data_IF_958312947900
#
_entry.id   IF_958312947900
#
_cell.length_a   1.000
_cell.length_b   1.000
_cell.length_c   1.000
_cell.angle_alpha   90.00
_cell.angle_beta   90.00
_cell.angle_gamma   90.00
#
_symmetry.space_group_name_H-M   'P 1'
#
loop_
_entity.id
_entity.type
_entity.pdbx_description
1 polymer ?
#
# COMPACT_ATOMS: atom_id res chain seq x y z
N UNK A 1 -25.70 3.00 -4.15
CA UNK A 1 -25.27 3.38 -3.10
C UNK A 1 -23.87 3.25 -2.46
N UNK A 2 -23.00 4.35 -2.17
CA UNK A 2 -21.91 4.47 -2.01
C UNK A 2 -21.44 3.20 -0.78
N UNK A 3 -20.35 2.75 -1.49
CA UNK A 3 -19.91 2.39 -0.29
C UNK A 3 -18.49 2.39 0.95
N UNK A 4 -18.49 1.59 1.67
CA UNK A 4 -17.22 2.01 2.59
C UNK A 4 -16.06 1.25 2.53
N UNK A 5 -15.25 1.52 2.97
CA UNK A 5 -14.12 0.96 3.41
C UNK A 5 -12.90 1.70 4.66
N UNK A 6 -12.10 0.68 5.38
CA UNK A 6 -11.01 1.62 6.04
C UNK A 6 -9.57 0.86 5.14
N UNK A 7 -8.58 1.72 5.63
CA UNK A 7 -7.41 1.59 5.76
C UNK A 7 -6.72 1.14 6.95
N UNK A 8 -6.06 0.31 7.03
CA UNK A 8 -5.46 -0.50 8.06
C UNK A 8 -3.68 -1.06 7.75
N UNK A 9 -3.21 -0.90 7.41
CA UNK A 9 -1.71 -1.66 7.40
C UNK A 9 -1.52 -3.25 8.03
N UNK A 10 -1.39 -4.43 7.66
CA UNK A 10 -1.42 -5.56 7.68
C UNK A 10 -0.58 -4.98 9.15
N UNK A 11 1.02 -4.51 8.74
CA UNK A 11 1.49 -4.03 10.59
C UNK A 11 1.00 -3.44 11.08
N UNK A 12 -0.16 -2.71 11.02
CA UNK A 12 -0.74 -1.53 12.21
C UNK A 12 -1.72 -2.89 13.04
N UNK A 13 -2.32 -4.06 12.37
CA UNK A 13 -3.10 -5.35 13.28
C UNK A 13 -2.23 -5.26 14.53
N UNK A 14 -3.44 -4.95 15.75
CA UNK A 14 -2.77 -5.37 17.30
C UNK A 14 -2.02 -6.85 16.93
N UNK A 15 -1.28 -7.42 17.66
CA UNK A 15 -0.20 -8.51 17.88
C UNK A 15 0.15 -8.50 19.28
N UNK A 16 0.34 -10.10 19.55
CA UNK A 16 1.01 -10.54 20.59
C UNK A 16 2.28 -10.79 20.10
N UNK A 17 2.85 -10.87 19.07
CA UNK A 17 4.16 -11.35 18.82
C UNK A 17 4.99 -10.08 18.77
N UNK A 18 4.62 -8.61 18.38
CA UNK A 18 5.30 -7.31 18.15
C UNK A 18 4.74 -6.61 16.78
N UNK A 19 4.57 -6.94 16.09
CA UNK A 19 3.75 -6.51 14.31
C UNK A 19 2.83 -7.63 14.09
N UNK A 20 1.47 -6.65 13.37
CA UNK A 20 0.99 -7.39 13.00
C UNK A 20 0.92 -8.27 11.64
N UNK A 21 0.18 -9.11 11.92
CA UNK A 21 0.48 -10.30 10.95
C UNK A 21 -0.89 -11.13 10.47
N UNK A 22 -0.58 -12.43 9.35
CA UNK A 22 -2.18 -12.62 9.07
C UNK A 22 -3.04 -13.99 9.98
N UNK A 23 -2.68 -13.78 10.95
CA UNK A 23 -3.42 -14.41 11.95
C UNK A 23 -4.82 -14.07 12.73
N UNK A 24 -5.05 -14.28 14.01
CA UNK A 24 -6.32 -14.24 14.24
C UNK A 24 -7.04 -12.54 14.68
N UNK A 25 -6.00 -11.61 14.59
CA UNK A 25 -6.20 -10.12 14.30
C UNK A 25 -6.92 -9.69 13.18
N UNK A 26 -6.18 -10.32 12.23
CA UNK A 26 -6.87 -9.83 11.12
C UNK A 26 -8.21 -10.53 10.39
N UNK A 27 -7.95 -11.63 11.14
CA UNK A 27 -9.81 -12.41 10.78
C UNK A 27 -10.53 -11.49 12.10
N UNK A 28 -10.52 -11.66 13.28
CA UNK A 28 -11.29 -10.19 13.78
C UNK A 28 -11.18 -8.82 13.23
N UNK A 29 -10.53 -8.34 12.86
CA UNK A 29 -10.96 -7.20 11.49
C UNK A 29 -11.92 -7.37 10.80
N UNK A 30 -11.55 -8.55 9.70
CA UNK A 30 -12.51 -8.88 8.49
C UNK A 30 -14.08 -8.94 9.50
N UNK A 31 -13.88 -9.65 10.64
CA UNK A 31 -15.32 -9.65 11.24
C UNK A 31 -15.85 -8.59 12.27
N UNK A 32 -14.85 -7.51 12.61
CA UNK A 32 -15.64 -6.10 12.84
C UNK A 32 -16.15 -5.55 11.51
N UNK A 33 -15.39 -5.13 9.89
CA UNK A 33 -15.96 -4.64 8.96
C UNK A 33 -16.92 -5.35 8.40
N UNK A 34 -17.18 -6.49 8.79
CA UNK A 34 -18.54 -7.51 7.95
C UNK A 34 -19.70 -7.13 8.78
N UNK A 35 -19.87 -6.67 10.29
CA UNK A 35 -20.78 -6.68 11.07
C UNK A 35 -21.35 -4.95 11.01
N UNK A 36 -20.41 -4.02 10.45
CA UNK A 36 -20.92 -2.86 10.24
C UNK A 36 -21.01 -2.28 8.95
N UNK A 37 -21.01 -3.47 8.39
CA UNK A 37 -21.47 -3.11 6.99
C UNK A 37 -20.67 -2.54 5.85
N UNK A 38 -19.27 -2.55 6.21
CA UNK A 38 -17.82 -2.09 5.38
C UNK A 38 -17.44 -3.32 4.43
N UNK A 39 -17.19 -2.63 3.70
CA UNK A 39 -17.46 -3.53 2.12
C UNK A 39 -15.62 -3.34 1.92
N UNK A 40 -14.75 -2.99 1.93
CA UNK A 40 -13.18 -2.88 2.20
C UNK A 40 -12.37 -2.77 3.18
N UNK A 41 -11.08 -3.81 2.96
CA UNK A 41 -10.65 -3.33 3.44
C UNK A 41 -9.29 -2.68 2.56
N UNK A 42 -8.76 -1.52 2.91
CA UNK A 42 -7.56 -1.36 2.34
C UNK A 42 -6.57 -1.52 3.10
N UNK A 43 -5.26 -2.03 2.26
CA UNK A 43 -3.97 -2.27 2.67
C UNK A 43 -3.02 -2.04 1.91
N UNK A 44 -1.85 -1.35 2.89
CA UNK A 44 -0.72 -1.44 2.27
C UNK A 44 0.04 -2.34 1.61
N UNK A 45 1.13 -2.35 0.77
CA UNK A 45 2.16 -2.83 -0.10
C UNK A 45 2.46 -4.15 0.96
N UNK A 46 2.05 -5.25 0.50
CA UNK A 46 2.76 -6.85 1.67
C UNK A 46 3.77 -7.46 0.71
N UNK A 47 4.01 -7.00 0.09
CA UNK A 47 5.86 -7.28 -0.45
C UNK A 47 6.71 -7.24 0.08
N UNK A 48 7.73 -8.44 0.08
CA UNK A 48 8.94 -8.44 0.84
C UNK A 48 9.56 -7.10 0.62
N UNK A 49 9.84 -6.61 1.55
CA UNK A 49 10.28 -5.21 1.97
C UNK A 49 11.28 -5.02 3.19
N UNK A 50 12.12 -4.27 2.73
CA UNK A 50 13.10 -3.54 4.23
C UNK A 50 12.10 -2.61 4.97
N UNK A 51 10.73 -2.88 5.57
CA UNK A 51 10.38 -2.41 6.54
C UNK A 51 9.72 -1.03 5.39
N UNK A 52 9.96 -0.71 4.17
CA UNK A 52 9.61 0.29 3.74
C UNK A 52 8.38 0.09 2.50
N UNK A 53 7.15 -0.14 2.64
CA UNK A 53 6.32 -1.34 2.06
C UNK A 53 6.32 -0.80 0.64
N UNK A 54 6.68 0.43 0.06
CA UNK A 54 6.94 1.15 -1.33
C UNK A 54 8.24 1.06 -2.00
N UNK A 55 9.26 0.38 -1.42
CA UNK A 55 10.68 -0.31 -1.23
C UNK A 55 10.78 -1.80 -1.88
N UNK A 56 9.95 -2.34 -2.47
CA UNK A 56 9.55 -4.00 -2.48
C UNK A 56 11.14 -4.62 -2.87
N UNK A 57 11.52 -5.50 -2.51
CA UNK A 57 13.04 -6.14 -2.99
C UNK A 57 12.18 -7.53 -3.71
N UNK A 58 11.05 -7.61 -4.00
CA UNK A 58 10.60 -8.42 -4.95
C UNK A 58 8.98 -8.24 -4.88
N UNK A 59 8.49 -7.78 -6.45
CA UNK A 59 7.12 -7.93 -6.00
C UNK A 59 5.89 -8.76 -6.77
N UNK A 60 7.06 -10.45 -6.14
CA UNK A 60 5.98 -11.45 -5.97
C UNK A 60 5.84 -12.26 -4.65
N UNK A 61 6.98 -12.04 -4.19
CA UNK A 61 7.20 -12.72 -2.74
C UNK A 61 6.60 -11.40 -1.58
N UNK A 62 6.13 -11.84 -0.68
CA UNK A 62 5.32 -11.49 0.32
C UNK A 62 6.59 -11.39 1.86
N UNK A 63 6.09 -10.52 2.39
CA UNK A 63 6.81 -10.21 3.76
C UNK A 63 6.90 -10.93 5.06
N UNK A 64 7.74 -11.35 5.11
CA UNK A 64 7.78 -12.48 6.10
C UNK A 64 7.46 -12.05 7.29
N UNK A 65 7.40 -10.96 7.87
CA UNK A 65 6.94 -10.58 9.64
C UNK A 65 5.58 -10.99 9.08
N UNK A 66 4.97 -10.89 8.35
CA UNK A 66 3.74 -11.72 8.61
C UNK A 66 3.24 -12.60 8.23
N UNK A 67 4.00 -13.63 8.36
CA UNK A 67 3.84 -15.13 8.48
C UNK A 67 2.93 -15.25 10.10
N UNK A 68 1.91 -15.30 10.63
CA UNK A 68 1.13 -15.63 12.04
C UNK A 68 1.88 -16.92 12.68
N UNK A 69 2.39 -17.09 13.77
CA UNK A 69 3.28 -17.82 14.67
C UNK A 69 2.00 -18.62 15.19
N UNK A 70 0.73 -17.85 15.91
CA UNK A 70 -0.30 -19.09 16.44
C UNK A 70 -0.94 -19.88 14.77
N UNK A 71 -1.09 -19.77 13.61
CA UNK A 71 -1.14 -20.50 12.75
C UNK A 71 0.02 -21.46 12.52
N UNK A 72 1.24 -21.24 12.33
CA UNK A 72 2.33 -22.07 12.85
C UNK A 72 2.42 -23.40 13.69
N UNK A 73 1.79 -22.87 14.96
CA UNK A 73 1.36 -23.66 15.92
C UNK A 73 0.00 -24.63 15.93
N UNK A 74 -0.70 -24.07 15.11
CA UNK A 74 -1.94 -24.52 15.00
C UNK A 74 -1.65 -25.98 13.85
N UNK A 75 -0.88 -25.40 12.89
CA UNK A 75 -0.09 -26.44 12.00
C UNK A 75 0.82 -27.99 12.89
N UNK A 76 0.99 -27.67 14.49
CA UNK A 76 1.88 -28.18 14.95
C UNK A 76 3.38 -27.99 14.28
N UNK A 77 3.71 -26.95 13.60
CA UNK A 77 5.27 -26.63 13.43
C UNK A 77 5.89 -25.46 14.38
N UNK A 78 5.31 -25.75 15.71
CA UNK A 78 6.18 -24.22 16.27
C UNK A 78 5.76 -24.75 17.43
N UNK A 79 6.47 -24.86 18.50
CA UNK A 79 5.54 -25.16 19.94
C UNK A 79 5.14 -23.40 20.60
N UNK A 80 4.51 -23.34 21.99
CA UNK A 80 3.97 -22.02 22.29
C UNK A 80 5.04 -20.98 22.20
N UNK A 81 4.66 -19.73 21.02
CA UNK A 81 5.43 -18.80 21.19
C UNK A 81 5.41 -17.51 22.67
N UNK A 82 6.47 -17.37 22.91
CA UNK A 82 6.75 -16.16 23.86
C UNK A 82 5.49 -15.13 23.70
N UNK A 83 4.97 -14.22 24.13
CA UNK A 83 3.85 -12.91 24.27
C UNK A 83 5.11 -12.02 24.31
N UNK A 84 4.63 -10.93 23.90
CA UNK A 84 5.63 -9.70 23.89
C UNK A 84 4.86 -8.56 24.27
N UNK A 85 6.05 -7.90 25.02
CA UNK A 85 5.12 -6.56 25.64
C UNK A 85 3.91 -5.88 24.72
N UNK A 86 2.63 -5.53 24.93
CA UNK A 86 1.80 -4.60 23.98
C UNK A 86 2.49 -3.37 23.83
N UNK A 87 2.62 -3.18 22.76
CA UNK A 87 2.71 -1.58 21.50
C UNK A 87 1.85 -0.91 21.11
N UNK A 88 2.01 0.23 20.66
CA UNK A 88 1.17 0.92 19.63
C UNK A 88 2.39 0.94 18.30
N UNK A 89 3.66 0.38 18.76
CA UNK A 89 4.07 0.62 16.94
C UNK A 89 4.87 -0.79 16.72
N UNK A 90 4.85 -1.13 15.78
CA UNK A 90 5.09 -2.14 14.46
C UNK A 90 6.63 -2.35 15.71
N UNK A 91 6.70 -3.45 15.79
CA UNK A 91 8.42 -4.22 15.55
C UNK A 91 9.50 -4.74 15.27
N UNK A 92 10.14 -4.37 14.41
CA UNK A 92 10.82 -5.14 13.01
C UNK A 92 12.30 -5.54 13.75
N UNK A 93 12.27 -6.85 14.02
CA UNK A 93 13.44 -7.45 14.67
C UNK A 93 13.42 -8.50 14.34
N UNK A 94 14.34 -9.85 14.86
CA UNK A 94 14.81 -11.05 14.55
C UNK A 94 13.67 -12.05 15.34
N UNK A 95 12.82 -11.16 16.11
CA UNK A 95 11.74 -12.23 17.35
C UNK A 95 11.47 -13.42 16.46
N UNK A 96 10.93 -13.16 15.27
CA UNK A 96 9.69 -14.20 14.70
C UNK A 96 10.67 -15.26 13.80
N UNK A 97 12.32 -15.57 14.29
CA UNK A 97 13.12 -15.70 12.87
C UNK A 97 13.02 -17.21 13.42
N UNK A 98 13.41 -17.27 14.96
CA UNK A 98 13.58 -18.56 15.47
C UNK A 98 12.61 -19.27 15.53
N UNK A 99 11.41 -19.01 15.39
CA UNK A 99 10.09 -19.73 15.32
C UNK A 99 9.92 -20.54 13.61
N UNK A 100 10.25 -19.55 12.44
CA UNK A 100 10.01 -19.88 11.42
C UNK A 100 11.69 -20.73 10.79
N UNK A 101 12.44 -20.76 11.85
CA UNK A 101 13.91 -22.23 11.91
C UNK A 101 13.17 -23.24 12.57
N UNK A 102 12.62 -23.05 13.92
CA UNK A 102 11.50 -24.39 13.93
C UNK A 102 10.88 -25.10 13.31
N UNK A 103 9.86 -24.12 12.85
CA UNK A 103 8.69 -24.49 11.91
C UNK A 103 9.26 -25.01 10.35
N UNK A 104 10.28 -24.33 9.84
CA UNK A 104 10.96 -25.31 8.61
C UNK A 104 11.46 -26.57 9.29
N UNK A 105 12.28 -26.65 10.13
CA UNK A 105 12.92 -28.18 10.34
C UNK A 105 11.84 -29.32 10.97
N UNK A 106 10.59 -28.97 11.46
CA UNK A 106 9.36 -29.59 11.62
C UNK A 106 8.07 -29.71 10.03
N UNK A 107 8.51 -28.64 9.46
CA UNK A 107 7.91 -28.83 7.83
C UNK A 107 8.27 -30.44 6.62
N UNK A 108 7.05 -31.17 6.73
CA UNK A 108 6.78 -31.93 5.95
C UNK A 108 6.27 -31.64 4.11
N UNK A 109 7.05 -31.62 3.80
CA UNK A 109 6.60 -31.36 1.80
C UNK A 109 5.38 -32.03 1.71
N UNK A 110 4.20 -31.18 1.35
CA UNK A 110 3.01 -31.94 0.42
C UNK A 110 3.23 -31.38 -0.95
N UNK A 111 1.54 -32.14 -1.68
CA UNK A 111 1.62 -31.99 -2.81
C UNK A 111 1.12 -30.18 -3.20
N UNK A 112 0.94 -29.62 -2.60
CA UNK A 112 0.58 -27.51 -2.35
C UNK A 112 2.19 -26.92 -2.34
N UNK A 113 3.04 -27.38 -1.84
CA UNK A 113 4.47 -27.55 -1.80
C UNK A 113 4.92 -27.62 -3.10
N UNK A 114 5.02 -29.23 -3.43
CA UNK A 114 5.77 -29.05 -4.73
C UNK A 114 4.98 -28.75 -5.71
N UNK A 115 3.88 -27.96 -5.72
CA UNK A 115 3.25 -27.32 -7.04
C UNK A 115 3.79 -25.57 -6.61
N UNK A 116 3.90 -25.28 -5.60
CA UNK A 116 4.30 -23.77 -5.19
C UNK A 116 6.21 -24.13 -5.45
N UNK A 117 6.70 -24.56 -5.13
CA UNK A 117 7.98 -24.30 -5.47
C UNK A 117 8.41 -24.34 -7.02
N UNK A 118 8.16 -24.75 -7.76
CA UNK A 118 7.39 -24.73 -9.21
C UNK A 118 7.62 -23.29 -10.28
N UNK A 119 7.27 -22.22 -9.29
CA UNK A 119 6.96 -20.51 -9.62
C UNK A 119 7.73 -20.35 -9.58
N UNK A 120 8.14 -19.83 -10.91
CA UNK A 120 9.68 -18.60 -11.19
C UNK A 120 9.78 -17.77 -10.18
N UNK A 121 9.27 -17.03 -9.76
CA UNK A 121 9.39 -16.10 -9.06
C UNK A 121 9.79 -16.14 -7.62
N UNK A 122 9.08 -17.32 -6.91
CA UNK A 122 9.41 -18.04 -5.94
C UNK A 122 10.87 -18.19 -5.91
N UNK A 123 11.28 -18.99 -6.73
CA UNK A 123 12.82 -19.55 -6.98
C UNK A 123 13.78 -18.61 -6.73
N UNK A 124 13.41 -17.50 -7.79
CA UNK A 124 14.26 -16.74 -7.61
C UNK A 124 13.96 -15.64 -6.68
N UNK A 125 13.53 -15.52 -5.77
CA UNK A 125 13.56 -14.59 -4.49
C UNK A 125 14.36 -15.54 -3.63
N UNK A 126 14.05 -16.74 -3.44
CA UNK A 126 14.86 -17.54 -2.77
C UNK A 126 16.03 -18.04 -2.80
N UNK A 127 16.62 -17.77 -4.26
CA UNK A 127 17.93 -17.69 -4.62
C UNK A 127 18.26 -16.38 -3.98
N UNK A 128 17.83 -15.06 -4.44
CA UNK A 128 18.09 -14.03 -4.23
C UNK A 128 18.48 -13.87 -2.72
N UNK A 129 17.83 -14.35 -1.86
CA UNK A 129 17.29 -14.24 -0.33
C UNK A 129 18.61 -15.20 0.11
N UNK A 130 18.78 -16.21 -0.59
CA UNK A 130 20.15 -17.04 -0.17
C UNK A 130 21.58 -16.26 -0.38
N UNK A 131 21.70 -15.79 -1.32
CA UNK A 131 23.01 -14.68 -2.04
C UNK A 131 22.98 -13.54 -0.61
N UNK A 132 22.13 -12.62 -0.55
CA UNK A 132 22.14 -11.83 0.60
C UNK A 132 22.19 -11.92 2.14
N UNK A 133 21.21 -12.88 2.36
CA UNK A 133 21.56 -13.68 3.82
C UNK A 133 21.98 -15.11 4.23
N UNK A 134 22.13 -15.84 3.12
CA UNK A 134 22.91 -16.90 3.64
C UNK A 134 22.59 -18.55 4.07
N UNK A 135 21.43 -18.04 4.34
CA UNK A 135 19.93 -19.27 4.37
C UNK A 135 19.68 -20.19 3.78
N UNK A 136 19.35 -21.37 3.37
CA UNK A 136 18.55 -22.24 2.32
C UNK A 136 17.84 -21.74 1.36
N UNK A 137 18.04 -22.20 0.66
CA UNK A 137 17.30 -21.47 -1.15
C UNK A 137 15.74 -22.46 -0.53
N UNK A 138 15.50 -23.36 0.05
CA UNK A 138 14.53 -24.17 0.60
C UNK A 138 13.75 -23.62 1.90
N UNK A 139 14.72 -23.26 3.02
CA UNK A 139 14.05 -22.46 4.27
C UNK A 139 13.47 -20.94 3.13
N UNK A 140 13.55 -19.90 2.36
CA UNK A 140 12.64 -19.12 2.25
C UNK A 140 11.74 -19.99 1.27
N UNK A 141 11.72 -20.53 0.17
CA UNK A 141 11.04 -21.22 -0.44
C UNK A 141 9.34 -21.55 0.60
N UNK A 142 10.12 -22.29 1.55
CA UNK A 142 9.03 -22.50 2.52
C UNK A 142 8.79 -21.81 3.41
N UNK A 143 9.22 -20.72 3.97
CA UNK A 143 8.40 -19.10 4.27
C UNK A 143 7.43 -19.14 3.28
N UNK A 144 8.03 -18.60 2.01
CA UNK A 144 6.64 -17.90 1.05
C UNK A 144 5.67 -19.17 0.19
N UNK A 145 6.10 -20.11 0.65
CA UNK A 145 4.72 -21.04 0.75
C UNK A 145 3.56 -20.87 1.81
N UNK A 146 3.91 -20.84 3.05
CA UNK A 146 3.43 -20.48 4.34
C UNK A 146 2.61 -19.25 4.33
N UNK A 147 3.42 -17.45 4.10
CA UNK A 147 2.86 -16.32 3.39
C UNK A 147 1.35 -17.02 2.25
N UNK A 148 2.10 -17.75 1.33
CA UNK A 148 0.83 -17.86 0.03
C UNK A 148 -0.03 -18.35 0.76
N UNK A 149 -0.37 -19.64 1.57
CA UNK A 149 -1.17 -20.62 2.18
C UNK A 149 -1.71 -19.62 2.89
N UNK A 150 -1.43 -18.73 4.00
CA UNK A 150 -2.00 -17.92 4.80
C UNK A 150 -2.74 -16.74 4.26
N UNK A 151 -2.13 -16.11 3.53
CA UNK A 151 -2.50 -14.96 2.76
C UNK A 151 -4.07 -15.59 1.81
N UNK A 152 -4.54 -16.81 1.28
CA UNK A 152 -5.09 -17.06 0.51
C UNK A 152 -6.13 -17.26 1.72
N UNK A 153 -6.06 -18.17 2.74
CA UNK A 153 -7.13 -18.33 3.66
C UNK A 153 -7.89 -17.33 4.01
N UNK A 154 -6.61 -15.97 4.43
CA UNK A 154 -7.54 -14.56 4.86
C UNK A 154 -8.39 -14.20 3.98
N UNK A 155 -8.03 -14.07 2.60
CA UNK A 155 -8.29 -13.46 1.27
C UNK A 155 -9.94 -14.15 1.48
N UNK A 156 -9.77 -15.42 1.29
CA UNK A 156 -11.25 -16.33 0.96
C UNK A 156 -12.03 -15.98 2.30
N UNK A 157 -11.53 -16.11 3.40
CA UNK A 157 -12.31 -15.63 4.54
C UNK A 157 -12.78 -14.27 4.94
N UNK A 158 -12.35 -13.46 4.36
CA UNK A 158 -12.84 -11.93 3.82
C UNK A 158 -13.66 -11.98 2.86
N UNK A 159 -13.43 -12.54 1.61
CA UNK A 159 -14.64 -13.03 0.75
C UNK A 159 -16.12 -13.14 1.01
N UNK A 160 -15.50 -14.47 1.78
CA UNK A 160 -17.07 -15.06 2.53
C UNK A 160 -17.51 -14.35 3.67
N UNK A 161 -17.13 -13.23 4.06
CA UNK A 161 -18.03 -11.86 4.92
C UNK A 161 -18.15 -10.69 4.17
N UNK A 162 -18.47 -10.51 2.77
CA UNK A 162 -18.50 -9.82 1.95
C UNK A 162 -17.70 -8.25 2.42
N UNK A 163 -16.79 -8.64 2.42
CA UNK A 163 -15.04 -7.84 2.59
C UNK A 163 -14.63 -8.13 1.58
N UNK A 164 -13.92 -7.26 0.56
CA UNK A 164 -13.26 -7.36 -0.26
C UNK A 164 -11.84 -6.27 0.00
N UNK A 165 -10.69 -6.80 -0.40
CA UNK A 165 -9.31 -6.32 -0.32
C UNK A 165 -9.11 -5.65 -1.26
N UNK A 166 -7.95 -4.06 -0.95
CA UNK A 166 -7.63 -3.57 -1.78
C UNK A 166 -6.39 -3.60 -1.78
N UNK A 167 -5.39 -3.79 -2.70
CA UNK A 167 -4.18 -4.19 -2.09
C UNK A 167 -3.51 -2.89 -2.98
N UNK A 168 -1.95 -2.83 -2.57
CA UNK A 168 -1.11 -1.22 -3.05
C UNK A 168 -0.13 -1.60 -3.88
N UNK A 169 0.23 -1.35 -4.81
CA UNK A 169 1.37 -1.87 -5.87
C UNK A 169 1.99 -1.02 -6.38
N UNK A 170 3.27 -0.58 -5.27
CA UNK A 170 4.25 0.42 -5.53
C UNK A 170 4.87 0.41 -7.12
N UNK A 171 5.24 1.52 -7.66
CA UNK A 171 5.71 1.40 -8.83
C UNK A 171 7.19 1.31 -9.24
N UNK A 172 8.19 1.28 -8.39
CA UNK A 172 9.19 0.73 -8.47
C UNK A 172 9.81 -0.08 -7.04
N UNK A 173 11.04 -0.86 -7.80
CA UNK A 173 11.75 -1.88 -6.60
C UNK A 173 12.81 -0.99 -6.49
N UNK A 174 13.35 -1.72 -5.44
CA UNK A 174 14.67 -1.22 -4.95
C UNK A 174 15.75 -1.53 -5.75
N UNK A 175 16.97 -0.69 -5.88
CA UNK A 175 17.75 -1.19 -6.73
C UNK A 175 18.76 -2.48 -6.16
N UNK A 176 18.47 -2.82 -5.64
CA UNK A 176 19.66 -4.07 -5.16
C UNK A 176 17.87 -5.32 -4.58
N UNK A 177 16.82 -5.63 -5.71
CA UNK A 177 16.14 -6.48 -5.69
C UNK A 177 16.24 -7.82 -6.82
N UNK A 178 15.60 -8.48 -6.48
CA UNK A 178 14.88 -9.86 -6.99
C UNK A 178 14.79 -9.35 -8.83
N UNK A 179 14.18 -8.13 -8.93
CA UNK A 179 13.62 -7.95 -10.26
C UNK A 179 15.21 -7.33 -11.61
N UNK A 180 15.89 -6.33 -10.50
CA UNK A 180 17.00 -6.19 -10.76
C UNK A 180 18.36 -7.19 -11.25
N UNK A 181 18.56 -8.09 -10.43
CA UNK A 181 19.11 -9.35 -10.32
C UNK A 181 18.99 -9.96 -11.65
N UNK A 182 17.79 -10.53 -11.80
CA UNK A 182 16.79 -11.86 -12.90
C UNK A 182 16.60 -10.90 -14.40
N UNK A 183 16.11 -9.49 -14.26
CA UNK A 183 15.67 -9.08 -15.70
C UNK A 183 16.61 -7.26 -15.32
N UNK A 184 17.62 -7.22 -15.40
CA UNK A 184 18.58 -6.08 -15.61
C UNK A 184 18.01 -5.49 -16.70
N UNK A 185 17.98 -5.95 -17.93
CA UNK A 185 17.76 -5.42 -18.94
C UNK A 185 16.09 -4.15 -19.14
N UNK A 186 15.49 -4.65 -18.39
CA UNK A 186 14.47 -3.81 -17.90
C UNK A 186 14.86 -2.37 -17.30
N UNK A 187 15.70 -1.98 -17.25
CA UNK A 187 16.22 -0.74 -16.46
C UNK A 187 16.96 -0.39 -17.16
N UNK A 188 17.58 1.14 -16.96
CA UNK A 188 18.35 2.10 -17.56
C UNK A 188 20.16 1.92 -16.75
N UNK A 189 20.60 0.73 -17.24
CA UNK A 189 21.79 0.02 -17.05
C UNK A 189 23.08 0.29 -17.99
N UNK A 190 24.34 0.66 -17.70
CA UNK A 190 25.36 0.63 -18.81
C UNK A 190 26.68 0.23 -18.43
N UNK A 191 27.12 -1.46 -18.84
CA UNK A 191 28.25 -1.96 -18.38
C UNK A 191 27.68 -2.23 -16.46
N UNK A 192 26.27 -3.00 -16.39
CA UNK A 192 25.76 -3.42 -15.13
C UNK A 192 25.96 -2.63 -13.73
N UNK A 193 25.75 -0.84 -14.32
CA UNK A 193 25.94 0.16 -13.34
C UNK A 193 24.99 0.64 -13.77
N UNK A 194 23.72 1.00 -12.99
CA UNK A 194 22.62 2.10 -13.26
C UNK A 194 22.97 3.49 -13.66
N UNK A 195 22.30 4.22 -14.79
CA UNK A 195 22.56 5.12 -15.20
C UNK A 195 21.71 6.13 -14.68
N UNK A 196 20.33 6.09 -13.90
CA UNK A 196 19.80 7.10 -13.49
C UNK A 196 18.76 6.59 -12.08
N UNK A 197 18.39 7.02 -11.43
CA UNK A 197 17.44 6.87 -10.16
C UNK A 197 16.21 7.50 -10.59
N UNK A 198 14.99 7.22 -9.96
CA UNK A 198 13.78 7.58 -9.58
C UNK A 198 13.54 8.74 -8.82
N UNK A 199 12.82 9.99 -9.21
CA UNK A 199 12.78 10.53 -8.13
C UNK A 199 11.40 11.96 -8.61
N UNK A 200 11.75 12.73 -8.33
CA UNK A 200 10.75 14.25 -8.16
C UNK A 200 11.72 15.27 -8.41
N UNK A 201 11.36 16.45 -9.57
CA UNK A 201 11.75 17.60 -9.11
C UNK A 201 11.60 18.58 -8.36
N UNK A 202 12.53 19.54 -7.74
CA UNK A 202 12.51 20.68 -7.14
C UNK A 202 10.77 21.20 -7.18
N UNK A 203 10.35 20.71 -5.79
CA UNK A 203 9.28 21.64 -5.86
C UNK A 203 8.69 22.90 -4.35
N UNK A 204 8.21 22.88 -3.72
CA UNK A 204 7.60 24.34 -2.38
C UNK A 204 7.93 23.50 -1.57
N UNK A 205 8.19 21.87 -1.31
CA UNK A 205 8.41 21.20 0.31
C UNK A 205 10.28 20.84 -0.25
N UNK A 206 10.78 20.70 -1.24
CA UNK A 206 12.05 20.28 -1.46
C UNK A 206 12.66 20.80 -2.88
N UNK A 207 13.18 21.73 -2.28
CA UNK A 207 14.31 22.70 -3.19
C UNK A 207 15.08 21.93 -4.35
N UNK A 208 14.99 20.75 -3.76
CA UNK A 208 16.20 19.69 -4.19
C UNK A 208 15.79 18.84 -4.91
N UNK A 209 14.71 18.70 -5.16
CA UNK A 209 13.80 17.59 -5.31
C UNK A 209 14.04 16.53 -4.70
N UNK A 210 13.33 15.50 -4.83
CA UNK A 210 13.29 13.84 -3.72
C UNK A 210 14.43 12.89 -5.34
N UNK A 211 15.21 12.03 -4.51
CA UNK A 211 15.84 11.06 -4.73
C UNK A 211 14.88 9.30 -3.98
N UNK A 212 14.37 8.51 -4.85
CA UNK A 212 13.47 7.86 -4.41
C UNK A 212 14.54 6.44 -3.92
N UNK A 213 15.94 6.27 -4.34
CA UNK A 213 16.74 5.41 -4.29
C UNK A 213 15.91 3.95 -5.12
N UNK A 214 15.21 4.10 -5.94
CA UNK A 214 14.95 3.11 -6.99
C UNK A 214 15.56 3.06 -8.26
N UNK A 215 15.64 2.07 -9.10
CA UNK A 215 16.22 2.17 -10.69
C UNK A 215 14.75 3.04 -11.29
N UNK A 216 15.67 3.15 -12.58
CA UNK A 216 14.26 3.81 -13.68
C UNK A 216 14.12 2.48 -14.76
N UNK A 217 13.18 2.10 -14.84
CA UNK A 217 12.74 1.72 -15.85
C UNK A 217 12.98 1.94 -17.61
N UNK A 218 13.90 0.85 -17.98
CA UNK A 218 13.85 0.81 -19.83
C UNK A 218 12.61 0.38 -20.41
N UNK A 219 11.91 1.68 -20.69
CA UNK A 219 10.35 1.44 -21.40
C UNK A 219 11.15 1.43 -22.89
N UNK A 220 11.76 1.17 -23.63
CA UNK A 220 11.71 0.52 -24.86
C UNK A 220 12.37 -0.73 -24.95
N UNK A 221 12.81 -1.26 -23.99
CA UNK A 221 12.81 -2.47 -23.80
C UNK A 221 11.49 -3.54 -23.23
N UNK A 222 10.90 -2.47 -22.41
CA UNK A 222 9.54 -3.23 -22.50
C UNK A 222 8.75 -3.20 -23.03
N UNK A 223 8.80 -1.81 -23.72
CA UNK A 223 7.96 -2.09 -25.32
C UNK A 223 8.20 -3.13 -26.23
N UNK A 224 9.60 -3.76 -26.11
CA UNK A 224 9.95 -4.59 -27.64
C UNK A 224 9.44 -5.77 -26.48
N UNK A 225 9.34 -6.66 -25.43
CA UNK A 225 8.76 -7.67 -25.02
C UNK A 225 6.80 -7.33 -25.14
N UNK A 226 6.38 -6.38 -26.09
CA UNK A 226 5.06 -5.78 -25.47
C UNK A 226 4.43 -5.89 -24.31
N UNK A 227 5.09 -5.36 -23.66
CA UNK A 227 4.87 -5.25 -21.96
C UNK A 227 4.41 -6.10 -21.18
N UNK A 228 5.37 -7.20 -21.46
CA UNK A 228 4.63 -9.00 -20.90
C UNK A 228 5.42 -8.93 -18.95
N UNK A 229 6.38 -8.13 -18.91
CA UNK A 229 7.25 -7.78 -17.78
C UNK A 229 6.15 -7.12 -17.09
N UNK A 230 5.79 -5.74 -17.20
CA UNK A 230 4.86 -4.86 -16.35
C UNK A 230 3.12 -5.84 -16.43
N UNK A 231 2.65 -6.49 -17.50
CA UNK A 231 1.12 -6.80 -17.25
C UNK A 231 1.76 -8.16 -16.28
N UNK A 232 2.61 -9.02 -16.23
CA UNK A 232 2.67 -10.80 -15.52
C UNK A 232 2.48 -10.23 -13.99
N UNK A 233 3.30 -8.54 -13.59
CA UNK A 233 3.24 -8.41 -12.22
C UNK A 233 2.09 -7.53 -12.22
N UNK A 234 0.94 -6.92 -12.91
CA UNK A 234 0.07 -6.95 -12.46
C UNK A 234 -1.23 -7.80 -12.38
N UNK A 235 -1.01 -8.84 -13.54
CA UNK A 235 -1.60 -10.03 -13.21
C UNK A 235 -1.42 -10.97 -11.63
N UNK A 236 -0.70 -10.84 -11.66
CA UNK A 236 0.24 -11.05 -10.50
C UNK A 236 -0.78 -10.91 -9.18
N UNK A 237 -0.29 -9.50 -9.04
CA UNK A 237 -0.88 -8.71 -7.52
C UNK A 237 -2.51 -8.82 -7.57
N UNK A 238 -3.46 -8.94 -8.59
CA UNK A 238 -5.18 -9.22 -8.87
C UNK A 238 -5.46 -10.50 -8.69
N UNK A 239 -4.84 -11.42 -8.91
CA UNK A 239 -4.88 -12.53 -7.62
C UNK A 239 -4.30 -12.72 -6.40
N UNK A 240 -3.50 -11.40 -5.97
CA UNK A 240 -3.52 -11.41 -4.32
C UNK A 240 -4.54 -9.99 -4.12
N UNK A 241 -5.04 -9.35 -4.89
CA UNK A 241 -6.19 -8.51 -3.86
C UNK A 241 -7.46 -8.55 -4.73
N UNK A 242 -8.46 -8.14 -4.66
CA UNK A 242 -9.85 -7.94 -5.32
C UNK A 242 -9.75 -6.55 -6.30
N UNK A 243 -9.37 -5.58 -5.86
CA UNK A 243 -9.01 -4.45 -6.62
C UNK A 243 -7.28 -4.00 -5.98
N UNK A 244 -6.86 -3.24 -7.02
CA UNK A 244 -5.92 -2.94 -6.74
C UNK A 244 -5.09 -1.38 -7.16
N UNK A 245 -5.01 -0.81 -5.83
CA UNK A 245 -4.21 1.06 -5.73
C UNK A 245 -3.09 0.85 -6.62
N UNK A 246 -2.97 1.42 -7.83
CA UNK A 246 -1.96 1.86 -8.99
C UNK A 246 -1.26 3.08 -8.27
N UNK A 247 -0.10 2.98 -7.25
CA UNK A 247 0.75 3.80 -7.31
C UNK A 247 1.63 4.72 -8.49
N UNK A 248 1.70 6.00 -7.72
CA UNK A 248 2.58 6.86 -8.78
C UNK A 248 1.84 6.87 -10.13
N UNK A 249 0.29 6.88 -10.52
CA UNK A 249 -0.13 6.50 -11.67
C UNK A 249 0.51 7.43 -12.97
N UNK A 250 0.83 9.11 -12.47
CA UNK A 250 1.51 9.67 -13.42
C UNK A 250 2.95 8.58 -14.04
N UNK A 251 3.69 8.27 -13.16
CA UNK A 251 4.97 7.14 -13.86
C UNK A 251 4.38 6.52 -14.98
N UNK A 252 3.08 6.17 -14.88
CA UNK A 252 2.46 5.04 -16.36
C UNK A 252 2.45 6.25 -17.66
N UNK A 253 2.17 7.45 -17.47
CA UNK A 253 2.18 8.84 -18.79
C UNK A 253 3.64 9.23 -18.55
N UNK A 254 4.49 9.38 -17.57
CA UNK A 254 5.62 10.10 -17.65
C UNK A 254 6.15 9.96 -16.66
N UNK A 255 7.48 9.50 -16.42
CA UNK A 255 8.04 9.87 -14.87
C UNK A 255 9.54 10.49 -14.91
N UNK A 256 9.96 10.56 -13.68
CA UNK A 256 11.18 11.16 -13.32
C UNK A 256 12.33 10.41 -13.33
N UNK A 257 13.42 11.18 -14.06
CA UNK A 257 14.64 10.34 -13.62
C UNK A 257 15.65 11.14 -13.72
N UNK A 258 16.30 10.90 -12.68
CA UNK A 258 17.74 11.85 -12.37
C UNK A 258 18.89 11.27 -12.56
N UNK A 259 20.31 11.70 -13.26
CA UNK A 259 21.50 11.10 -13.23
C UNK A 259 21.98 10.22 -12.02
N UNK A 260 22.51 9.17 -12.03
CA UNK A 260 22.73 8.72 -11.14
C UNK A 260 23.64 9.29 -9.74
N UNK A 261 23.61 9.66 -8.78
CA UNK A 261 24.86 10.64 -7.79
C UNK A 261 24.08 12.01 -8.21
N UNK A 262 23.40 12.25 -8.81
CA UNK A 262 23.42 13.73 -8.73
C UNK A 262 22.05 14.14 -8.25
N UNK A 263 21.60 15.53 -8.57
CA UNK A 263 20.04 16.33 -7.29
C UNK A 263 19.10 15.79 -8.30
N UNK A 264 17.76 16.33 -7.85
CA UNK A 264 17.21 15.99 -8.89
C UNK A 264 16.48 17.45 -9.50
N UNK A 265 17.32 18.52 -9.39
CA UNK A 265 17.45 19.75 -10.04
C UNK A 265 18.50 19.11 -11.71
N UNK A 266 18.90 18.39 -11.60
CA UNK A 266 19.57 18.13 -12.51
C UNK A 266 18.88 16.32 -13.64
N UNK A 267 17.63 16.24 -12.80
CA UNK A 267 16.79 15.40 -13.34
C UNK A 267 15.90 16.29 -14.67
N UNK A 268 15.30 14.92 -15.48
CA UNK A 268 14.31 15.20 -16.69
C UNK A 268 12.93 13.97 -17.14
N UNK A 269 12.19 14.61 -17.18
CA UNK A 269 10.63 13.85 -17.73
C UNK A 269 11.20 12.65 -18.93
N UNK A 270 10.64 11.67 -18.81
CA UNK A 270 10.79 10.56 -19.91
C UNK A 270 9.08 9.77 -20.00
N UNK A 271 8.83 9.47 -20.98
CA UNK A 271 7.80 8.73 -21.46
C UNK A 271 7.37 7.68 -20.84
N UNK A 272 6.45 7.38 -20.06
CA UNK A 272 6.03 5.89 -19.81
C UNK A 272 5.43 4.77 -20.46
N UNK A 273 5.03 4.03 -20.09
CA UNK A 273 4.16 2.58 -20.84
C UNK A 273 2.89 3.13 -21.14
N UNK A 274 2.22 4.27 -21.04
CA UNK A 274 1.12 4.84 -21.63
C UNK A 274 -0.11 3.89 -21.99
N UNK A 275 -0.38 4.24 -22.91
CA UNK A 275 -1.61 3.10 -23.95
C UNK A 275 -1.51 1.86 -24.08
N UNK A 276 -0.34 1.63 -24.71
CA UNK A 276 0.14 0.54 -24.71
C UNK A 276 0.46 -0.52 -23.92
N UNK A 277 0.64 -0.16 -22.80
CA UNK A 277 0.37 -1.20 -21.41
C UNK A 277 -1.11 -1.87 -21.10
N UNK A 278 -1.40 -0.58 -21.00
CA UNK A 278 -3.08 -0.92 -21.01
C UNK A 278 -4.06 -1.94 -21.74
N UNK A 279 -3.27 -1.71 -23.06
CA UNK A 279 -3.95 -2.08 -24.09
C UNK A 279 -3.29 -3.94 -24.10
N UNK A 280 -2.40 -4.10 -23.49
CA UNK A 280 -2.09 -5.07 -23.60
C UNK A 280 -1.97 -5.62 -22.25
N UNK A 281 -2.50 -5.14 -20.89
CA UNK A 281 -3.47 -6.01 -19.60
C UNK A 281 -4.78 -5.73 -20.08
N UNK A 282 -5.47 -5.56 -20.49
CA UNK A 282 -6.76 -5.63 -21.00
C UNK A 282 -7.38 -6.74 -22.08
N UNK A 283 -6.26 -7.26 -22.59
CA UNK A 283 -6.85 -8.41 -23.58
C UNK A 283 -6.82 -9.67 -22.27
N UNK A 284 -6.58 -9.37 -21.10
CA UNK A 284 -7.13 -10.41 -20.40
C UNK A 284 -8.30 -10.46 -19.90
N UNK A 285 -9.32 -10.95 -20.57
CA UNK A 285 -10.60 -10.94 -20.45
C UNK A 285 -11.06 -10.88 -18.87
N UNK A 286 -10.54 -11.32 -17.62
CA UNK A 286 -10.44 -11.05 -16.54
C UNK A 286 -10.29 -10.35 -15.73
N UNK A 287 -9.48 -9.28 -16.51
CA UNK A 287 -9.05 -7.71 -15.95
C UNK A 287 -9.76 -6.93 -16.50
N UNK A 288 -9.96 -5.69 -15.78
CA UNK A 288 -10.67 -4.71 -16.45
C UNK A 288 -10.60 -3.30 -15.61
N UNK A 289 -10.43 -2.21 -16.07
CA UNK A 289 -10.66 -0.77 -16.07
C UNK A 289 -11.28 -0.79 -14.56
N UNK A 290 -12.14 -1.40 -14.04
CA UNK A 290 -13.04 -1.30 -13.10
C UNK A 290 -12.17 -1.88 -11.71
N UNK A 291 -11.17 -2.99 -11.79
CA UNK A 291 -10.18 -3.54 -11.12
C UNK A 291 -8.79 -2.75 -10.28
N UNK A 292 -9.13 -1.31 -11.03
CA UNK A 292 -7.85 -0.39 -10.71
C UNK A 292 -8.16 0.83 -10.26
N UNK A 293 -7.55 1.02 -9.04
CA UNK A 293 -7.60 2.36 -8.37
C UNK A 293 -6.68 3.21 -8.74
N UNK A 294 -6.60 4.08 -9.57
CA UNK A 294 -5.20 5.10 -9.85
C UNK A 294 -5.00 5.96 -9.29
N UNK A 295 -4.09 5.57 -8.30
CA UNK A 295 -3.44 7.57 -7.79
C UNK A 295 -2.96 8.09 -8.66
N UNK A 296 -4.22 9.03 -8.66
CA UNK A 296 -3.80 10.53 -9.53
C UNK A 296 -3.37 11.95 -8.62
N UNK A 297 -2.64 11.76 -7.85
CA UNK A 297 -2.28 12.83 -6.41
C UNK A 297 -1.23 13.76 -7.34
N UNK A 298 -1.07 15.17 -6.91
CA UNK A 298 0.42 16.10 -6.97
C UNK A 298 0.21 16.73 -8.20
N UNK A 299 1.66 17.16 -9.09
CA UNK A 299 1.43 17.85 -10.22
C UNK A 299 1.03 16.92 -11.12
N UNK A 300 -0.30 16.50 -12.00
CA UNK A 300 -0.93 15.65 -12.29
C UNK A 300 -1.09 16.39 -14.17
N UNK A 301 -0.58 16.09 -14.86
CA UNK A 301 -0.42 16.37 -16.39
C UNK A 301 -1.49 16.51 -17.21
N UNK A 302 -1.97 16.84 -18.09
CA UNK A 302 -3.41 17.23 -19.27
C UNK A 302 -3.10 15.32 -19.39
N UNK A 303 -2.23 14.84 -20.38
CA UNK A 303 -1.75 13.50 -20.67
C UNK A 303 -2.24 12.46 -20.12
N UNK A 304 -1.97 12.66 -18.56
CA UNK A 304 -1.92 11.53 -17.35
C UNK A 304 -3.41 12.15 -16.97
N UNK A 305 -4.78 12.38 -17.19
CA UNK A 305 -5.70 12.96 -16.82
C UNK A 305 -6.46 12.08 -18.30
N UNK A 306 -6.09 12.63 -19.68
CA UNK A 306 -6.36 11.85 -20.84
C UNK A 306 -6.59 10.33 -20.71
N UNK A 307 -5.44 9.79 -20.30
CA UNK A 307 -5.01 8.19 -20.04
C UNK A 307 -5.78 8.09 -19.31
N UNK A 308 -6.05 8.68 -17.66
CA UNK A 308 -7.03 7.95 -16.90
C UNK A 308 -8.59 7.72 -17.81
N UNK A 309 -8.86 9.16 -18.44
CA UNK A 309 -10.22 9.38 -18.85
C UNK A 309 -10.35 7.85 -19.56
N UNK A 310 -9.86 8.09 -20.44
CA UNK A 310 -10.04 6.93 -22.01
C UNK A 310 -9.78 5.68 -21.38
N UNK A 311 -9.83 4.88 -19.83
CA UNK A 311 -9.73 3.78 -19.95
C UNK A 311 -10.84 3.70 -18.57
N UNK A 312 -11.48 4.99 -18.24
CA UNK A 312 -12.16 5.19 -16.97
C UNK A 312 -12.30 4.53 -15.58
N UNK A 313 -10.81 4.72 -15.46
CA UNK A 313 -10.26 4.50 -14.51
C UNK A 313 -11.02 5.50 -13.13
N UNK A 314 -10.91 4.69 -12.17
CA UNK A 314 -11.21 5.31 -10.57
C UNK A 314 -10.28 6.24 -10.32
N UNK A 315 -10.29 7.56 -10.00
CA UNK A 315 -9.14 8.58 -9.50
C UNK A 315 -9.51 8.23 -7.96
N UNK A 316 -8.15 8.74 -7.27
CA UNK A 316 -8.21 8.83 -5.46
C UNK A 316 -8.53 10.39 -5.48
N UNK A 317 -9.68 10.55 -4.39
CA UNK A 317 -9.61 12.31 -3.94
C UNK A 317 -9.15 11.86 -2.49
N UNK A 318 -8.62 13.54 -1.81
CA UNK A 318 -7.86 13.30 -0.83
C UNK A 318 -8.76 14.78 -0.27
N UNK A 319 -9.45 14.59 1.03
CA UNK A 319 -10.42 15.59 1.53
C UNK A 319 -9.47 16.72 2.22
N UNK A 320 -8.17 16.35 2.49
CA UNK A 320 -7.60 17.59 3.36
C UNK A 320 -6.88 18.42 1.83
N UNK A 321 -6.85 17.77 0.62
CA UNK A 321 -6.06 18.62 -0.40
C UNK A 321 -7.13 19.46 -1.63
N UNK A 322 -8.65 19.20 -1.34
CA UNK A 322 -9.60 19.63 -1.67
C UNK A 322 -9.92 20.83 -1.30
N UNK A 323 -9.94 21.07 -0.08
CA UNK A 323 -10.92 21.96 0.69
C UNK A 323 -10.01 23.34 0.41
N UNK A 324 -10.54 24.28 -0.49
CA UNK A 324 -9.71 25.44 0.00
C UNK A 324 -10.58 26.69 0.88
N UNK A 325 -9.54 26.25 2.00
CA UNK A 325 -10.30 26.95 3.44
C UNK A 325 -10.16 28.68 3.29
N UNK A 326 -9.40 29.67 2.41
CA UNK A 326 -9.45 30.70 2.25
C UNK A 326 -10.64 31.11 1.47
N UNK A 327 -11.27 30.42 0.61
CA UNK A 327 -12.44 30.46 -0.28
C UNK A 327 -14.13 30.10 0.34
N UNK A 328 -13.42 29.04 1.18
CA UNK A 328 -14.28 28.23 2.01
C UNK A 328 -15.23 26.79 1.19
N UNK A 329 -14.80 26.33 0.28
CA UNK A 329 -15.52 26.08 -0.92
C UNK A 329 -14.36 24.28 -1.23
N UNK A 330 -15.21 23.37 -1.43
CA UNK A 330 -14.45 22.38 -1.34
C UNK A 330 -14.24 22.10 -3.68
N UNK A 331 -13.36 22.38 -3.83
CA UNK A 331 -12.70 22.68 -4.96
C UNK A 331 -12.94 21.16 -6.09
N UNK A 332 -12.99 19.99 -5.85
CA UNK A 332 -13.39 18.75 -6.00
C UNK A 332 -14.52 17.75 -6.03
N UNK A 333 -15.47 18.17 -5.92
CA UNK A 333 -16.61 17.67 -5.23
C UNK A 333 -17.62 17.28 -6.63
N UNK A 334 -17.03 17.17 -7.95
CA UNK A 334 -17.46 17.36 -9.15
C UNK A 334 -17.54 15.83 -9.86
N UNK A 335 -16.63 14.98 -9.58
CA UNK A 335 -16.90 13.60 -9.97
C UNK A 335 -17.30 12.41 -9.38
N UNK A 336 -17.42 11.30 -9.74
CA UNK A 336 -18.87 10.54 -9.15
C UNK A 336 -17.44 9.80 -9.11
N UNK A 337 -16.72 8.77 -9.77
CA UNK A 337 -15.78 7.70 -10.41
C UNK A 337 -14.85 7.82 -9.22
N UNK A 338 -15.02 7.91 -7.94
CA UNK A 338 -13.93 8.34 -7.32
C UNK A 338 -14.15 7.57 -5.65
N UNK A 339 -12.56 7.25 -5.48
CA UNK A 339 -12.11 6.43 -4.36
C UNK A 339 -11.96 8.07 -3.21
N UNK A 340 -12.30 7.98 -2.28
CA UNK A 340 -12.47 9.71 -1.71
C UNK A 340 -11.72 8.74 0.09
N UNK A 341 -10.70 9.65 0.43
CA UNK A 341 -10.12 9.94 1.66
C UNK A 341 -10.82 11.37 2.68
N UNK A 342 -10.51 10.81 3.78
CA UNK A 342 -10.42 12.36 4.50
C UNK A 342 -8.80 12.77 5.05
N UNK A 343 -8.01 12.16 4.95
CA UNK A 343 -6.47 11.77 4.65
C UNK A 343 -6.13 10.61 4.63
N UNK A 344 -5.49 10.19 3.70
CA UNK A 344 -4.76 8.97 3.47
C UNK A 344 -3.15 8.33 4.65
N UNK A 345 -2.96 7.52 4.17
CA UNK A 345 -1.42 6.92 5.16
C UNK A 345 -0.22 7.57 4.81
N UNK A 346 -0.28 9.14 3.48
CA UNK A 346 0.28 9.61 3.45
C UNK A 346 0.18 11.13 4.56
N UNK A 347 -1.24 11.18 4.57
CA UNK A 347 -1.79 12.66 5.07
C UNK A 347 -1.33 12.69 6.36
N UNK A 348 -1.27 13.81 7.36
CA UNK A 348 -1.63 14.23 8.40
C UNK A 348 -3.09 13.29 8.95
N UNK A 349 -2.89 12.66 10.10
CA UNK A 349 -4.80 12.44 10.69
C UNK A 349 -5.54 13.86 10.30
N UNK A 350 -6.93 13.52 10.25
CA UNK A 350 -7.96 14.35 10.02
C UNK A 350 -7.57 15.59 11.36
N UNK A 351 -7.93 14.83 12.24
CA UNK A 351 -7.70 15.85 13.57
C UNK A 351 -5.98 16.05 14.08
N UNK A 352 -5.00 15.78 13.21
CA UNK A 352 -3.64 16.31 12.85
C UNK A 352 -3.62 17.47 12.46
N UNK A 353 -3.77 17.43 11.17
CA UNK A 353 -4.26 18.57 10.28
C UNK A 353 -5.15 19.37 10.70
N UNK A 354 -6.47 19.42 10.90
CA UNK A 354 -7.04 20.25 11.98
C UNK A 354 -6.39 21.36 12.75
N UNK A 355 -5.54 20.71 13.90
CA UNK A 355 -4.33 21.04 14.60
C UNK A 355 -3.03 22.34 14.01
N UNK A 356 -3.16 22.13 12.68
CA UNK A 356 -1.42 22.43 11.77
C UNK A 356 -2.19 23.45 11.62
N UNK A 357 -3.66 23.91 11.22
CA UNK A 357 -4.15 24.85 10.37
C UNK A 357 -3.91 26.35 11.88
N UNK A 358 -3.73 27.37 11.06
CA UNK A 358 -3.80 28.77 11.47
C UNK A 358 -5.45 29.15 12.13
N UNK A 359 -5.48 29.86 13.31
CA UNK A 359 -6.71 29.93 13.75
C UNK A 359 -7.57 30.54 12.87
N UNK A 360 -7.40 31.16 11.37
CA UNK A 360 -8.17 31.76 10.67
C UNK A 360 -9.04 30.70 9.96
N UNK A 361 -8.11 29.53 9.45
CA UNK A 361 -8.66 28.62 8.73
C UNK A 361 -9.42 27.77 8.97
N UNK A 362 -8.93 27.08 10.89
CA UNK A 362 -10.22 26.68 11.74
C UNK A 362 -11.04 27.54 11.86
N UNK A 363 -10.94 28.22 11.78
CA UNK A 363 -12.70 28.94 11.93
C UNK A 363 -13.63 29.28 10.44
N UNK A 364 -12.87 29.20 9.12
CA UNK A 364 -12.93 29.05 7.95
C UNK A 364 -13.40 27.56 7.60
N UNK A 365 -12.53 26.61 8.70
CA UNK A 365 -13.45 25.17 8.55
C UNK A 365 -14.92 24.90 9.07
N UNK A 366 -14.49 25.96 10.35
CA UNK A 366 -16.17 25.31 11.23
C UNK A 366 -17.14 25.92 10.45
N UNK A 367 -16.88 27.61 9.92
CA UNK A 367 -17.76 28.11 8.84
C UNK A 367 -18.20 27.11 7.89
N UNK A 368 -17.31 26.51 7.35
CA UNK A 368 -17.71 25.33 6.36
C UNK A 368 -18.67 24.72 6.52
N UNK A 369 -18.03 23.81 7.76
CA UNK A 369 -19.01 22.72 8.53
C UNK A 369 -20.45 23.23 8.75
N UNK A 370 -20.51 24.32 9.44
CA UNK A 370 -21.96 24.70 9.17
C UNK A 370 -22.63 25.00 8.29
N UNK A 371 -21.96 25.81 7.20
CA UNK A 371 -22.82 25.55 6.07
C UNK A 371 -23.17 24.61 4.89
N UNK A 372 -22.32 23.68 5.81
CA UNK A 372 -23.00 22.14 4.96
C UNK A 372 -23.51 21.50 5.51
N UNK A 373 -24.29 21.89 7.00
CA UNK A 373 -25.00 20.94 8.08
C UNK A 373 -23.92 20.02 8.46
N UNK A 374 -22.99 20.33 9.11
CA UNK A 374 -21.94 19.23 8.84
C UNK A 374 -21.22 19.24 11.02
N UNK A 375 -21.74 20.70 11.24
CA UNK A 375 -21.00 21.00 12.67
C UNK A 375 -21.25 20.75 13.49
N UNK A 376 -20.02 19.93 14.54
CA UNK A 376 -19.92 18.80 15.59
C UNK A 376 -18.91 19.96 16.77
N UNK A 377 -19.36 20.13 17.70
CA UNK A 377 -18.69 20.41 18.79
C UNK A 377 -17.34 19.14 18.95
N UNK A 378 -17.38 18.29 18.12
CA UNK A 378 -15.74 17.22 18.17
C UNK A 378 -16.11 17.30 16.24
N UNK A 379 -14.87 18.62 16.06
CA UNK A 379 -14.52 19.12 14.61
C UNK A 379 -14.08 17.25 13.96
N UNK A 380 -13.76 16.59 14.31
CA UNK A 380 -13.47 15.29 14.09
C UNK A 380 -14.71 14.46 13.00
N UNK A 381 -15.57 14.95 13.72
CA UNK A 381 -17.38 14.23 13.58
C UNK A 381 -17.78 14.98 12.51
N UNK A 382 -17.12 16.08 12.81
CA UNK A 382 -17.99 17.47 11.78
C UNK A 382 -17.59 17.62 10.22
N UNK A 383 -15.81 16.90 10.51
CA UNK A 383 -14.97 16.51 9.12
C UNK A 383 -15.83 15.36 8.80
N UNK A 384 -16.15 14.58 9.03
CA UNK A 384 -16.05 13.20 8.28
C UNK A 384 -17.83 13.38 8.27
N UNK A 385 -19.05 13.95 8.87
CA UNK A 385 -20.01 14.08 8.47
C UNK A 385 -20.21 14.90 7.19
N UNK A 386 -19.23 15.59 7.01
CA UNK A 386 -18.98 16.23 5.26
C UNK A 386 -18.41 15.31 4.27
N UNK A 387 -17.61 14.85 4.86
CA UNK A 387 -16.66 13.56 3.72
C UNK A 387 -18.09 12.53 3.32
N UNK A 388 -18.71 11.89 3.83
CA UNK A 388 -19.81 11.55 4.19
C UNK A 388 -21.22 11.51 2.95
N UNK A 389 -21.18 13.28 2.97
CA UNK A 389 -21.88 13.83 1.89
C UNK A 389 -21.03 13.80 0.31
N UNK A 390 -19.76 14.00 0.36
CA UNK A 390 -19.22 13.94 -0.84
C UNK A 390 -19.62 13.45 -1.68
N UNK A 391 -19.59 13.58 -2.86
CA UNK A 391 -19.41 13.18 -4.40
C UNK A 391 -18.44 11.75 -4.60
N UNK A 392 -18.63 10.50 -4.29
CA UNK A 392 -17.65 9.43 -4.50
C UNK A 392 -18.82 8.13 -4.56
N UNK A 393 -17.49 6.98 -5.01
CA UNK A 393 -18.55 5.65 -5.45
C UNK A 393 -17.77 4.50 -4.21
N UNK A 394 -16.28 4.79 -3.27
CA UNK A 394 -16.24 4.69 -2.24
C UNK A 394 -15.45 5.37 -1.35
N UNK A 395 -15.77 4.93 0.03
CA UNK A 395 -15.07 6.27 0.69
C UNK A 395 -14.21 5.08 1.78
N UNK A 396 -12.87 5.66 1.75
CA UNK A 396 -11.92 4.78 2.62
C UNK A 396 -11.50 5.98 4.10
N UNK A 397 -11.99 5.29 5.01
CA UNK A 397 -11.46 5.78 6.19
C UNK A 397 -10.09 5.29 6.77
N UNK A 398 -9.12 6.01 7.24
CA UNK A 398 -8.05 5.89 8.37
C UNK A 398 -8.67 5.11 9.73
N UNK A 399 -8.14 4.29 10.15
CA UNK A 399 -8.65 3.64 11.73
C UNK A 399 -8.20 5.31 12.52
N UNK A 400 -7.09 5.78 12.64
CA UNK A 400 -6.91 7.10 13.31
C UNK A 400 -7.75 8.33 13.20
N UNK A 401 -8.52 7.98 11.68
CA UNK A 401 -9.70 9.19 11.67
C UNK A 401 -11.08 8.74 12.44
N UNK A 402 -11.25 7.52 12.30
CA UNK A 402 -12.18 6.89 13.34
C UNK A 402 -11.97 7.36 14.70
N UNK A 403 -11.07 6.95 15.11
CA UNK A 403 -11.11 7.04 16.76
C UNK A 403 -10.09 8.79 17.03
N UNK A 404 -10.59 9.28 16.13
CA UNK A 404 -10.12 11.15 16.30
C UNK A 404 -8.57 11.17 16.67
N UNK A 405 -7.74 10.62 16.22
CA UNK A 405 -6.22 10.59 16.79
C UNK A 405 -5.57 11.44 16.24
N UNK A 406 -4.27 12.18 16.93
CA UNK A 406 -3.36 12.94 16.46
C UNK A 406 -2.25 12.65 15.39
N UNK A 407 -1.79 13.21 14.71
CA UNK A 407 -0.10 12.98 14.06
C UNK A 407 0.78 12.01 14.98
N UNK A 408 0.75 12.02 16.19
CA UNK A 408 1.17 11.17 16.67
C UNK A 408 1.47 9.66 16.43
N UNK A 409 0.45 9.33 15.68
CA UNK A 409 -0.47 8.63 15.19
C UNK A 409 -0.30 7.70 13.83
N UNK A 410 0.15 8.95 12.62
CA UNK A 410 0.57 9.04 11.80
C UNK A 410 1.54 7.69 11.01
N UNK A 411 0.94 7.29 10.23
CA UNK A 411 1.70 6.02 9.54
C UNK A 411 3.00 5.99 8.71
N UNK A 412 3.13 7.39 7.47
CA UNK A 412 4.06 7.75 7.25
C UNK A 412 4.34 9.77 6.86
N UNK A 413 5.53 9.89 7.06
CA UNK A 413 5.42 11.13 6.64
C UNK A 413 6.71 11.78 5.11
N UNK A 414 6.06 11.73 4.37
CA UNK A 414 6.67 11.69 2.91
C UNK A 414 7.81 12.45 2.99
N UNK A 415 8.96 11.64 2.24
CA UNK A 415 9.95 12.60 1.70
C UNK A 415 10.82 13.11 3.33
N UNK A 416 10.91 12.62 4.48
CA UNK A 416 11.53 12.47 6.07
C UNK A 416 11.71 10.58 6.09
N UNK A 417 12.85 10.69 6.47
CA UNK A 417 13.54 8.99 7.20
C UNK A 417 12.82 9.49 8.54
N UNK A 418 12.54 8.64 8.91
CA UNK A 418 12.02 8.38 10.95
C UNK A 418 11.64 7.15 11.00
N UNK A 419 12.09 6.91 12.55
CA UNK A 419 11.72 5.79 13.07
C UNK A 419 10.05 5.59 13.05
N UNK A 420 9.50 6.68 13.44
CA UNK A 420 8.11 6.63 13.28
C UNK A 420 7.17 6.16 12.64
N UNK A 421 7.38 6.28 11.01
CA UNK A 421 7.13 5.95 9.65
C UNK A 421 7.15 4.51 9.55
N UNK A 422 5.73 3.88 9.26
CA UNK A 422 5.44 2.76 8.92
C UNK A 422 5.73 1.59 10.31
N UNK A 423 5.11 2.52 11.17
CA UNK A 423 5.39 1.77 12.78
C UNK A 423 4.03 1.79 13.55
N UNK A 424 2.57 2.71 13.57
CA UNK A 424 1.77 2.55 14.40
C UNK A 424 1.14 1.66 13.93
N UNK A 425 0.42 1.01 15.16
CA UNK A 425 -0.21 -0.16 15.28
C UNK A 425 -0.88 0.10 16.51
N UNK A 426 -2.61 -0.65 16.36
CA UNK A 426 -3.31 -0.44 17.16
C UNK A 426 -2.78 -1.76 18.09
N UNK A 427 -3.42 -1.37 19.50
CA UNK A 427 -3.62 -2.17 20.52
C UNK A 427 -3.95 -3.65 20.98
N UNK A 428 -5.37 -2.86 20.80
CA UNK A 428 -6.44 -3.83 20.49
C UNK A 428 -7.58 -3.49 19.89
N UNK A 429 -8.78 -3.81 19.05
CA UNK A 429 -9.60 -3.51 18.58
C UNK A 429 -11.45 -3.00 19.57
N UNK A 430 -11.00 -2.91 21.01
CA UNK A 430 -11.66 -2.23 22.08
C UNK A 430 -12.53 -0.52 21.22
N UNK A 431 -11.42 0.55 21.24
CA UNK A 431 -11.88 1.33 20.61
C UNK A 431 -12.46 1.74 19.18
N UNK A 432 -11.73 0.46 18.38
CA UNK A 432 -12.54 1.00 17.12
C UNK A 432 -13.81 0.10 17.08
N UNK A 433 -14.20 -0.87 17.77
CA UNK A 433 -15.65 -1.83 17.87
C UNK A 433 -16.51 -1.07 18.53
N UNK A 434 -15.95 0.32 19.44
CA UNK A 434 -17.23 1.26 19.97
C UNK A 434 -17.36 2.07 18.73
N UNK A 435 -16.41 3.38 17.87
CA UNK A 435 -16.34 4.31 17.76
C UNK A 435 -17.02 3.79 16.07
N UNK A 436 -16.83 2.56 15.91
CA UNK A 436 -16.92 2.41 13.83
C UNK A 436 -18.41 2.38 13.71
N UNK A 437 -18.99 1.74 14.91
CA UNK A 437 -20.93 1.99 14.68
C UNK A 437 -21.30 3.45 14.63
N UNK A 438 -20.11 4.45 14.78
CA UNK A 438 -20.77 5.81 14.31
C UNK A 438 -20.81 6.24 13.01
N UNK A 439 -20.12 5.12 11.80
CA UNK A 439 -20.01 5.31 10.44
C UNK A 439 -20.52 4.76 9.75
#
# INVERSE_FOLDING_TARGET
MKEKGILLPIFSLPSKYGIGDFGYEAYEFIDILSENGIKYWEILPINACNRLPYSPVSYYALEEDFISLDKLKEEGLIKDPEVRPVSDRAIYDDYKVKYYKEAYSNFKKDDGYDRFVTHKEMRQYAEYMNKTDGDEVGYYLFLQYMLSKQWKELKRYANSKDVYIIGDLPFYPVFDSVETMFYPEYYLMEDGKYTFEAGTPPDYYNSDGQRWNAPVYNVENIKKDNFEYIVHRFRYQLKLFDKLRVDYFRGYDSFFKIPFGMSGRDGEYTDGFSYGFFDELFKYKNITPDDLIVEDLGDIRIETELLRKHYGFMRQKILQFSLDLDNIYDIDNDDENVLAFPGNHDCSTLYGWYKSLDSNKQENLKKFLRNNECYDININIGMMQYFNKCKSKIDIFTVQDILGLDDSCRINLPGVERPENWSWKLKDFEDLKREIKNF
#
